data_IF_557260232613
#
_entry.id   IF_557260232613
#
_cell.length_a   1.000
_cell.length_b   1.000
_cell.length_c   1.000
_cell.angle_alpha   90.00
_cell.angle_beta   90.00
_cell.angle_gamma   90.00
#
_symmetry.space_group_name_H-M   'P 1'
#
loop_
_entity.id
_entity.type
_entity.pdbx_description
1 polymer ?
#
# COMPACT_ATOMS: atom_id res chain seq x y z
N UNK A 1 8.68 -32.33 35.09
CA UNK A 1 7.35 -32.21 34.44
C UNK A 1 7.51 -30.34 34.17
N UNK A 2 8.26 -29.72 35.16
CA UNK A 2 8.39 -28.28 34.54
C UNK A 2 8.97 -27.77 33.52
N UNK A 3 10.48 -28.62 33.19
CA UNK A 3 11.07 -28.27 32.16
C UNK A 3 10.65 -28.08 30.77
N UNK A 4 9.47 -29.07 30.57
CA UNK A 4 8.59 -29.53 29.83
C UNK A 4 7.40 -28.43 28.88
N UNK A 5 7.06 -28.56 29.99
CA UNK A 5 5.99 -26.98 30.01
C UNK A 5 6.27 -25.90 29.39
N UNK A 6 7.71 -25.43 30.23
CA UNK A 6 8.61 -23.93 29.69
C UNK A 6 9.06 -24.35 28.23
N UNK A 7 9.36 -25.52 27.69
CA UNK A 7 9.75 -25.51 26.15
C UNK A 7 8.76 -25.38 25.35
N UNK A 8 7.53 -26.24 25.46
CA UNK A 8 6.29 -25.70 24.72
C UNK A 8 5.51 -24.56 24.79
N UNK A 9 5.87 -23.82 26.08
CA UNK A 9 5.90 -22.59 26.08
C UNK A 9 6.61 -21.24 25.06
N UNK A 10 8.27 -21.85 25.44
CA UNK A 10 8.85 -21.37 24.25
C UNK A 10 8.95 -21.60 22.50
N UNK A 11 8.26 -22.37 22.40
CA UNK A 11 7.83 -23.22 21.02
C UNK A 11 6.26 -22.07 20.75
N UNK A 12 5.32 -21.94 21.91
CA UNK A 12 4.73 -21.61 21.07
C UNK A 12 4.86 -20.31 20.59
N UNK A 13 5.16 -19.33 21.81
CA UNK A 13 5.57 -18.16 21.83
C UNK A 13 6.26 -17.72 20.57
N UNK A 14 7.51 -18.57 20.39
CA UNK A 14 8.35 -18.66 18.80
C UNK A 14 7.63 -19.00 17.76
N UNK A 15 6.27 -19.24 17.37
CA UNK A 15 5.65 -19.66 16.66
C UNK A 15 4.70 -18.53 16.37
N UNK A 16 3.62 -17.88 17.37
CA UNK A 16 3.23 -16.99 17.37
C UNK A 16 3.87 -15.66 16.64
N UNK A 17 5.28 -15.39 16.70
CA UNK A 17 5.89 -14.61 16.66
C UNK A 17 6.59 -14.44 15.28
N UNK A 18 6.57 -15.76 14.59
CA UNK A 18 7.23 -15.95 13.30
C UNK A 18 5.46 -15.81 12.58
N UNK A 19 4.28 -15.81 13.10
CA UNK A 19 3.18 -15.65 12.42
C UNK A 19 2.61 -14.16 12.70
N UNK A 20 3.27 -13.66 13.30
CA UNK A 20 3.44 -12.19 13.92
C UNK A 20 3.95 -11.38 12.92
N UNK A 21 5.21 -11.65 12.63
CA UNK A 21 6.21 -11.25 11.56
C UNK A 21 5.59 -11.19 10.09
N UNK A 22 4.83 -12.84 10.19
CA UNK A 22 4.56 -12.47 8.43
C UNK A 22 3.21 -12.02 8.02
N UNK A 23 2.54 -11.73 8.90
CA UNK A 23 1.31 -10.52 9.05
C UNK A 23 1.72 -9.41 8.61
N UNK A 24 3.04 -8.41 9.54
CA UNK A 24 3.22 -7.50 9.34
C UNK A 24 3.93 -7.52 8.17
N UNK A 25 4.60 -8.23 7.51
CA UNK A 25 5.40 -8.43 6.06
C UNK A 25 4.09 -8.49 4.95
N UNK A 26 2.75 -9.17 5.15
CA UNK A 26 1.67 -9.16 4.25
C UNK A 26 1.03 -7.69 4.29
N UNK A 27 0.87 -7.10 5.75
CA UNK A 27 0.28 -5.76 5.81
C UNK A 27 1.48 -4.44 5.31
N UNK A 28 2.29 -4.62 5.11
CA UNK A 28 3.87 -3.93 4.72
C UNK A 28 3.45 -4.10 2.90
N UNK A 29 3.81 -4.71 2.59
CA UNK A 29 3.20 -5.71 1.19
C UNK A 29 1.97 -4.69 0.42
N UNK A 30 1.01 -4.91 1.47
CA UNK A 30 -0.50 -4.37 0.75
C UNK A 30 -0.07 -2.79 1.08
N UNK A 31 0.18 -2.35 2.09
CA UNK A 31 0.07 -0.68 2.32
C UNK A 31 0.88 0.15 0.68
N UNK A 32 2.24 -0.82 0.57
CA UNK A 32 3.04 -0.87 -0.55
C UNK A 32 2.60 -0.53 -1.78
N UNK A 33 1.51 -1.96 -2.45
CA UNK A 33 0.72 -2.07 -3.72
C UNK A 33 -0.26 -0.95 -3.45
N UNK A 34 -0.74 -0.07 -2.41
CA UNK A 34 -1.65 0.33 -2.51
C UNK A 34 -1.18 1.91 -2.78
N UNK A 35 -0.12 2.11 -2.08
CA UNK A 35 0.49 3.76 -2.84
C UNK A 35 1.25 3.27 -4.16
N UNK A 36 1.45 2.49 -4.81
CA UNK A 36 1.93 2.49 -5.88
C UNK A 36 0.70 2.47 -7.27
N UNK A 37 -0.13 2.04 -6.58
CA UNK A 37 -1.24 1.95 -7.42
C UNK A 37 -2.46 3.91 -7.37
N UNK A 38 -2.28 4.41 -6.08
CA UNK A 38 -2.55 5.58 -5.73
C UNK A 38 -1.63 6.74 -6.92
N UNK A 39 -0.78 6.46 -6.88
CA UNK A 39 0.35 7.46 -7.61
C UNK A 39 0.17 7.65 -8.88
N UNK A 40 0.08 6.63 -9.68
CA UNK A 40 -0.82 6.86 -11.12
C UNK A 40 -1.95 7.24 -11.45
N UNK A 41 -2.54 6.52 -10.34
CA UNK A 41 -4.42 6.92 -10.28
C UNK A 41 -4.66 8.40 -10.09
N UNK A 42 -3.50 9.00 -9.34
CA UNK A 42 -3.56 10.45 -8.95
C UNK A 42 -3.18 11.19 -9.99
N UNK A 43 -2.30 11.05 -10.97
CA UNK A 43 -2.14 11.12 -12.35
C UNK A 43 -2.97 11.30 -13.35
N UNK A 44 -3.41 9.91 -13.57
CA UNK A 44 -4.71 9.79 -14.18
C UNK A 44 -5.93 10.87 -14.01
N UNK A 45 -6.33 10.89 -12.76
CA UNK A 45 -7.51 11.91 -12.43
C UNK A 45 -6.97 13.43 -12.84
N UNK A 46 -5.93 13.94 -12.48
CA UNK A 46 -5.80 14.76 -12.52
C UNK A 46 -5.69 15.46 -13.95
N UNK A 47 -5.13 14.45 -14.78
CA UNK A 47 -5.33 14.60 -16.17
C UNK A 47 -6.25 14.95 -16.89
N UNK A 48 -7.52 14.24 -16.33
CA UNK A 48 -8.33 14.07 -16.28
C UNK A 48 -9.13 15.34 -15.92
N UNK A 49 -9.35 15.90 -15.22
CA UNK A 49 -9.88 16.86 -14.67
C UNK A 49 -9.37 18.34 -15.22
N UNK A 50 -7.91 18.73 -16.16
CA UNK A 50 -7.17 19.24 -16.81
C UNK A 50 -7.63 19.40 -18.32
N UNK A 51 -8.17 18.18 -18.91
CA UNK A 51 -8.76 17.63 -19.93
C UNK A 51 -10.27 18.58 -19.60
N UNK A 52 -11.17 18.59 -18.13
CA UNK A 52 -12.46 18.96 -18.31
C UNK A 52 -12.42 20.49 -18.39
N UNK A 53 -11.80 21.44 -18.32
CA UNK A 53 -11.09 22.90 -18.72
C UNK A 53 -10.74 22.95 -19.58
N UNK A 54 -10.67 22.50 -20.77
CA UNK A 54 -10.51 22.50 -22.01
C UNK A 54 -11.58 22.54 -22.89
N UNK A 55 -11.75 23.80 -23.89
CA UNK A 55 -12.83 22.86 -24.83
C UNK A 55 -12.78 22.23 -26.07
N UNK A 56 -13.53 20.92 -25.49
CA UNK A 56 -13.45 19.55 -25.72
C UNK A 56 -15.27 19.36 -26.74
N UNK A 57 -14.79 18.78 -27.77
CA UNK A 57 -16.19 18.28 -28.16
C UNK A 57 -17.13 17.30 -27.66
N UNK A 58 -18.62 17.65 -27.49
CA UNK A 58 -19.66 16.86 -26.36
C UNK A 58 -18.85 15.49 -25.98
N UNK A 59 -18.46 14.84 -27.56
CA UNK A 59 -18.06 12.69 -27.61
C UNK A 59 -16.97 12.78 -26.53
N UNK A 60 -15.67 13.48 -26.91
CA UNK A 60 -14.46 13.42 -26.14
C UNK A 60 -15.10 14.07 -24.38
N UNK A 61 -15.51 15.41 -23.89
CA UNK A 61 -15.62 15.56 -22.73
C UNK A 61 -16.49 14.57 -22.33
N UNK A 62 -17.72 14.10 -22.97
CA UNK A 62 -18.04 12.23 -22.18
C UNK A 62 -16.86 11.13 -21.92
N UNK A 63 -15.93 10.96 -22.88
CA UNK A 63 -15.13 9.87 -22.58
C UNK A 63 -14.03 10.46 -21.88
N UNK A 64 -13.92 11.91 -21.52
CA UNK A 64 -13.11 12.36 -20.07
C UNK A 64 -14.25 12.05 -18.83
N UNK A 65 -15.30 12.70 -18.75
CA UNK A 65 -15.75 11.45 -17.33
C UNK A 65 -15.88 10.40 -17.23
N UNK A 66 -15.75 10.10 -18.20
CA UNK A 66 -16.19 8.37 -18.20
C UNK A 66 -14.44 7.96 -17.68
N UNK A 67 -13.65 8.62 -17.84
CA UNK A 67 -12.11 7.90 -17.27
C UNK A 67 -11.69 8.76 -15.83
N UNK A 68 -12.71 9.95 -15.46
CA UNK A 68 -12.25 10.44 -14.20
C UNK A 68 -13.27 9.65 -13.28
N UNK A 69 -14.50 8.97 -13.75
CA UNK A 69 -15.10 7.77 -12.93
C UNK A 69 -14.72 6.77 -12.78
N UNK A 70 -14.18 6.11 -13.92
CA UNK A 70 -13.30 5.02 -13.60
C UNK A 70 -12.13 5.29 -12.60
N UNK A 71 -11.27 6.35 -12.54
CA UNK A 71 -10.46 6.49 -11.62
C UNK A 71 -10.89 6.45 -10.45
N UNK A 72 -12.03 7.36 -10.31
CA UNK A 72 -12.54 6.88 -8.71
C UNK A 72 -12.92 5.58 -8.07
N UNK A 73 -13.67 5.20 -9.36
CA UNK A 73 -14.23 3.65 -8.90
C UNK A 73 -12.82 2.89 -8.42
N UNK A 74 -11.35 3.09 -9.20
CA UNK A 74 -10.13 3.00 -9.18
C UNK A 74 -10.08 2.90 -7.51
N UNK A 75 -9.89 3.93 -7.06
CA UNK A 75 -9.30 4.76 -5.67
C UNK A 75 -10.02 4.08 -4.56
N UNK A 76 -12.00 3.90 -4.61
CA UNK A 76 -12.43 3.28 -3.85
C UNK A 76 -12.38 2.18 -3.49
N UNK A 77 -12.02 1.29 -4.30
CA UNK A 77 -11.73 0.08 -5.01
C UNK A 77 -10.39 -0.31 -4.02
N UNK A 78 -9.10 0.28 -4.64
CA UNK A 78 -8.05 0.15 -3.38
C UNK A 78 -8.24 0.89 -2.08
N UNK A 79 -9.37 1.69 -1.82
CA UNK A 79 -9.56 2.20 -0.32
C UNK A 79 -10.13 0.89 0.94
N UNK A 80 -10.52 -0.30 0.38
CA UNK A 80 -10.98 -1.58 1.31
C UNK A 80 -9.39 -1.87 1.45
N UNK A 81 -8.47 -1.85 0.87
CA UNK A 81 -6.77 -2.45 1.56
C UNK A 81 -6.68 -1.26 2.67
N UNK A 82 -7.06 -0.20 2.87
CA UNK A 82 -6.94 0.23 3.90
C UNK A 82 -6.81 -0.19 5.48
N UNK A 83 -7.64 -0.93 5.55
CA UNK A 83 -8.40 -1.86 6.39
C UNK A 83 -7.00 -2.66 7.17
N UNK A 84 -6.08 -2.93 6.20
CA UNK A 84 -5.10 -3.93 6.42
C UNK A 84 -3.93 -2.51 6.59
N UNK A 85 -3.67 -1.76 8.22
CA UNK A 85 -2.72 -1.34 8.41
C UNK A 85 -1.98 -2.31 9.62
N UNK A 86 -0.93 -2.39 9.48
CA UNK A 86 -0.05 -3.28 10.01
C UNK A 86 -0.02 -2.88 11.55
N UNK A 87 -0.74 -3.41 12.61
CA UNK A 87 -0.34 -2.67 14.00
C UNK A 87 1.13 -2.42 14.46
N UNK A 88 1.83 -1.42 13.48
CA UNK A 88 3.22 -1.09 13.79
C UNK A 88 2.89 -0.31 15.22
N UNK A 89 3.21 -1.16 16.50
CA UNK A 89 4.16 -0.30 17.63
C UNK A 89 4.88 1.11 16.55
N UNK A 90 5.22 2.29 16.99
CA UNK A 90 5.77 2.93 16.67
C UNK A 90 7.52 2.84 17.00
N UNK A 91 7.94 1.77 16.95
CA UNK A 91 9.13 1.55 17.25
C UNK A 91 10.00 1.27 16.24
N UNK A 92 11.12 2.70 15.91
CA UNK A 92 11.73 2.44 15.24
C UNK A 92 12.56 1.43 14.48
N UNK A 93 12.29 0.36 13.50
CA UNK A 93 12.12 -0.52 12.59
C UNK A 93 11.75 -0.16 11.16
N UNK A 94 10.48 0.81 11.63
CA UNK A 94 9.83 1.25 10.28
C UNK A 94 10.70 2.33 9.56
N UNK A 95 11.08 2.87 9.85
CA UNK A 95 12.03 3.82 9.16
C UNK A 95 13.04 3.15 8.65
N UNK A 96 13.88 2.79 8.88
CA UNK A 96 15.00 1.73 8.15
C UNK A 96 14.64 1.02 7.36
N UNK A 97 13.00 0.33 7.02
CA UNK A 97 12.97 0.04 5.89
C UNK A 97 12.70 0.83 4.71
N UNK A 98 12.09 1.77 5.02
CA UNK A 98 11.54 3.41 4.38
C UNK A 98 12.85 3.82 3.47
N UNK A 99 13.77 3.94 4.61
CA UNK A 99 15.06 4.27 4.31
C UNK A 99 15.87 3.18 3.06
N UNK A 100 15.98 1.72 3.39
CA UNK A 100 16.29 0.83 2.67
C UNK A 100 16.11 1.11 1.07
N UNK A 101 14.38 1.17 1.16
CA UNK A 101 13.67 1.20 -0.12
C UNK A 101 14.05 2.48 -1.10
N UNK A 102 14.14 3.48 -0.13
CA UNK A 102 14.59 5.20 -0.91
C UNK A 102 16.16 4.69 -1.21
N UNK A 103 17.21 4.02 -0.94
CA UNK A 103 18.37 4.07 -0.90
C UNK A 103 18.64 2.78 -2.26
N UNK A 104 17.54 2.08 -2.48
CA UNK A 104 17.70 1.11 -4.02
C UNK A 104 16.93 1.70 -4.88
N UNK A 105 16.44 2.58 -4.63
CA UNK A 105 15.09 3.66 -6.04
C UNK A 105 16.47 4.66 -6.90
N UNK A 106 17.57 5.23 -5.92
CA UNK A 106 18.77 5.81 -6.38
C UNK A 106 19.48 5.17 -6.84
N UNK A 107 19.52 4.04 -6.20
CA UNK A 107 20.62 3.05 -7.06
C UNK A 107 20.71 2.61 -8.66
N UNK A 108 19.44 2.56 -8.90
CA UNK A 108 18.81 2.63 -10.35
C UNK A 108 18.95 3.66 -11.26
N UNK A 109 18.70 4.84 -10.99
CA UNK A 109 18.79 5.70 -11.57
C UNK A 109 19.84 6.59 -12.04
N UNK A 110 21.09 5.72 -12.34
CA UNK A 110 22.38 6.09 -13.26
C UNK A 110 22.96 4.87 -13.98
#
# INVERSE_FOLDING_TARGET
MSTNSRQEEERMRALLARHEARLIEIANLVAHVRHEINNPLTGVFGQAQLLQRESLSPSMRRRVEIIEQLAVRIKDTVAILSDVQPLLPQTEGGEAIAQAVDALHEKHKH
#
